data_IF_202219228207
#
_entry.id   IF_202219228207
#
_cell.length_a   1.000
_cell.length_b   1.000
_cell.length_c   1.000
_cell.angle_alpha   90.00
_cell.angle_beta   90.00
_cell.angle_gamma   90.00
#
_symmetry.space_group_name_H-M   'P 1'
#
loop_
_entity.id
_entity.type
_entity.pdbx_description
1 polymer ?
#
# COMPACT_ATOMS: atom_id res chain seq x y z
N UNK A 1 -4.11 -68.00 56.00
CA UNK A 1 -3.53 -66.54 55.61
C UNK A 1 -4.99 -65.43 55.05
N UNK A 2 -5.99 -65.49 55.92
CA UNK A 2 -6.41 -64.33 56.83
C UNK A 2 -5.77 -63.33 56.51
N UNK A 3 -6.42 -61.93 56.79
CA UNK A 3 -7.81 -61.42 57.04
C UNK A 3 -7.18 -59.93 56.25
N UNK A 4 -8.35 -58.80 55.92
CA UNK A 4 -9.43 -58.61 56.26
C UNK A 4 -10.37 -57.71 55.75
N UNK A 5 -11.44 -57.05 54.82
CA UNK A 5 -11.91 -56.31 54.90
C UNK A 5 -11.85 -55.43 56.27
N UNK A 6 -12.87 -53.81 56.12
CA UNK A 6 -13.06 -53.20 56.84
C UNK A 6 -12.20 -51.72 56.77
N UNK A 7 -13.06 -50.44 57.02
CA UNK A 7 -14.20 -50.11 57.00
C UNK A 7 -14.25 -48.71 57.61
N UNK A 8 -15.45 -47.91 57.35
CA UNK A 8 -15.72 -46.64 57.49
C UNK A 8 -15.24 -46.27 59.32
N UNK A 9 -14.40 -44.62 59.09
CA UNK A 9 -14.64 -44.37 60.34
C UNK A 9 -14.55 -42.89 59.77
N UNK A 10 -15.93 -42.39 59.73
CA UNK A 10 -15.83 -40.43 60.40
C UNK A 10 -15.03 -39.87 60.93
N UNK A 11 -14.92 -39.02 60.45
CA UNK A 11 -14.52 -38.16 61.57
C UNK A 11 -15.45 -36.76 61.65
N UNK A 12 -16.35 -36.88 62.50
CA UNK A 12 -17.29 -35.88 62.93
C UNK A 12 -16.74 -34.29 63.18
N UNK A 13 -16.30 -33.24 62.37
CA UNK A 13 -16.25 -32.13 63.46
C UNK A 13 -16.72 -30.93 62.36
N UNK A 14 -17.96 -31.21 61.83
CA UNK A 14 -18.43 -30.43 61.56
C UNK A 14 -19.06 -29.59 63.10
N UNK A 15 -18.31 -28.73 63.55
CA UNK A 15 -18.03 -27.15 64.41
C UNK A 15 -16.96 -26.44 64.09
N UNK A 16 -18.15 -25.37 63.62
CA UNK A 16 -17.60 -23.89 62.90
C UNK A 16 -16.03 -23.91 63.23
N UNK A 17 -15.00 -24.21 62.99
CA UNK A 17 -14.18 -23.19 62.69
C UNK A 17 -14.61 -21.84 62.35
N UNK A 18 -14.71 -21.00 63.01
CA UNK A 18 -15.36 -19.48 62.55
C UNK A 18 -13.38 -19.13 62.19
N UNK A 19 -13.40 -18.89 61.59
CA UNK A 19 -12.05 -18.06 60.47
C UNK A 19 -11.73 -16.95 61.94
N UNK A 20 -10.66 -17.46 62.43
CA UNK A 20 -9.84 -16.75 63.56
C UNK A 20 -9.53 -15.59 62.91
N UNK A 21 -10.54 -14.46 62.77
CA UNK A 21 -9.69 -12.93 62.52
C UNK A 21 -8.11 -13.14 62.94
N UNK A 22 -7.61 -13.55 62.37
CA UNK A 22 -5.81 -13.18 62.33
C UNK A 22 -5.87 -11.49 62.77
N UNK A 23 -5.12 -11.54 63.78
CA UNK A 23 -5.15 -9.85 64.13
C UNK A 23 -3.92 -9.67 63.09
N UNK A 24 -4.75 -8.77 61.86
CA UNK A 24 -3.24 -8.18 60.63
C UNK A 24 -2.90 -7.41 61.51
N UNK A 25 -1.57 -7.43 61.51
CA UNK A 25 -0.32 -6.38 62.08
C UNK A 25 -0.23 -5.05 61.12
N UNK A 26 -1.01 -3.98 61.76
CA UNK A 26 -1.11 -2.36 60.51
C UNK A 26 0.39 -1.80 61.16
N UNK A 27 1.05 -2.40 61.82
CA UNK A 27 2.80 -1.70 61.34
C UNK A 27 2.92 -1.63 59.89
N UNK A 28 3.48 -0.36 59.57
CA UNK A 28 4.18 -0.22 58.13
C UNK A 28 4.76 -1.38 57.92
N UNK A 29 4.58 -1.60 57.10
CA UNK A 29 5.85 -2.26 55.54
C UNK A 29 6.44 -1.94 55.71
N UNK A 30 8.22 -2.85 55.66
CA UNK A 30 9.42 -2.09 55.85
C UNK A 30 9.28 -1.94 54.50
N UNK A 31 8.63 -2.87 53.42
CA UNK A 31 9.00 -2.64 51.98
C UNK A 31 7.37 -2.06 51.38
N UNK A 32 7.68 -0.94 50.56
CA UNK A 32 6.39 -0.51 50.09
C UNK A 32 5.97 -1.13 48.53
N UNK A 33 4.89 -1.84 48.35
CA UNK A 33 4.85 -2.15 46.87
C UNK A 33 4.76 -1.13 45.95
N UNK A 34 5.68 -1.45 44.82
CA UNK A 34 5.90 -0.36 43.89
C UNK A 34 5.39 -0.62 42.77
N UNK A 35 4.93 0.26 41.91
CA UNK A 35 4.27 0.05 40.36
C UNK A 35 5.50 -0.97 39.21
N UNK A 36 6.89 -0.42 39.72
CA UNK A 36 7.36 -1.25 39.17
C UNK A 36 7.51 -2.94 39.44
N UNK A 37 6.97 -3.69 40.75
CA UNK A 37 7.35 -4.50 41.28
C UNK A 37 5.81 -5.28 40.82
N UNK A 38 5.04 -4.48 40.70
CA UNK A 38 3.80 -5.06 39.89
C UNK A 38 3.69 -5.51 39.09
N UNK A 39 4.50 -4.77 37.88
CA UNK A 39 4.24 -5.23 36.47
C UNK A 39 5.43 -5.98 35.79
N UNK A 40 6.52 -5.85 36.87
CA UNK A 40 7.79 -7.03 36.61
C UNK A 40 7.02 -8.46 37.16
N UNK A 41 6.38 -8.56 38.30
CA UNK A 41 5.84 -9.96 38.74
C UNK A 41 4.62 -9.71 37.66
N UNK A 42 3.56 -9.32 36.85
CA UNK A 42 2.71 -9.65 36.17
C UNK A 42 3.33 -9.72 34.68
N UNK A 43 4.44 -9.43 34.21
CA UNK A 43 5.39 -9.43 32.98
C UNK A 43 5.94 -11.53 33.29
N UNK A 44 6.41 -11.48 34.41
CA UNK A 44 7.50 -12.81 34.72
C UNK A 44 6.11 -14.26 35.06
N UNK A 45 4.88 -13.55 35.56
CA UNK A 45 3.63 -14.69 35.19
C UNK A 45 2.59 -14.62 34.00
N UNK A 46 3.22 -13.45 33.00
CA UNK A 46 2.90 -13.85 31.65
C UNK A 46 2.75 -15.15 30.90
N UNK A 47 2.03 -16.08 30.99
CA UNK A 47 1.82 -17.08 30.31
C UNK A 47 2.54 -17.30 28.87
N UNK A 48 3.86 -17.53 28.49
CA UNK A 48 4.50 -17.38 27.73
C UNK A 48 3.55 -18.54 26.53
N UNK A 49 2.83 -17.29 25.31
CA UNK A 49 2.62 -17.83 23.87
C UNK A 49 2.50 -19.08 23.61
N UNK A 50 2.03 -20.45 24.05
CA UNK A 50 1.48 -21.54 23.78
C UNK A 50 1.54 -22.03 21.96
N UNK A 51 2.91 -21.69 21.54
CA UNK A 51 3.24 -22.13 20.45
C UNK A 51 2.37 -23.32 20.04
N UNK A 52 1.88 -23.61 18.43
CA UNK A 52 1.11 -24.90 18.84
C UNK A 52 2.57 -25.76 17.75
N UNK A 53 2.57 -27.12 17.92
CA UNK A 53 2.96 -28.21 17.82
C UNK A 53 3.58 -27.96 16.44
N UNK A 54 4.82 -27.60 15.85
CA UNK A 54 5.00 -27.71 14.41
C UNK A 54 5.21 -29.28 14.38
N UNK A 55 3.44 -29.62 13.28
CA UNK A 55 3.01 -30.26 12.38
C UNK A 55 4.13 -30.23 10.92
N UNK A 56 4.76 -31.53 10.41
CA UNK A 56 5.16 -31.59 9.45
C UNK A 56 4.27 -32.51 8.23
N UNK A 57 3.92 -31.46 7.45
CA UNK A 57 2.92 -32.41 6.31
C UNK A 57 3.44 -33.09 5.33
N UNK A 58 3.41 -34.55 5.69
CA UNK A 58 3.79 -36.13 5.10
C UNK A 58 2.94 -36.29 3.56
N UNK A 59 1.63 -36.39 3.76
CA UNK A 59 0.88 -36.77 3.25
C UNK A 59 -0.06 -35.96 2.41
N UNK A 60 -0.49 -36.34 1.22
CA UNK A 60 -1.52 -35.47 0.05
C UNK A 60 -3.03 -35.18 1.01
N UNK A 61 -3.38 -35.97 1.75
CA UNK A 61 -4.49 -35.52 2.32
C UNK A 61 -4.59 -34.94 3.46
N UNK A 62 -2.97 -34.82 4.50
CA UNK A 62 -3.14 -34.17 4.98
C UNK A 62 -2.75 -32.58 5.18
N UNK A 63 -2.30 -32.25 3.93
CA UNK A 63 -1.87 -31.58 2.93
C UNK A 63 -3.71 -30.75 2.60
N UNK A 64 -4.05 -31.32 1.98
CA UNK A 64 -5.52 -31.26 1.93
C UNK A 64 -6.70 -30.89 3.24
N UNK A 65 -6.21 -31.58 3.96
CA UNK A 65 -7.00 -31.46 5.58
C UNK A 65 -6.43 -29.82 6.22
N UNK A 66 -5.20 -29.76 5.91
CA UNK A 66 -4.50 -28.81 6.42
C UNK A 66 -5.18 -27.38 6.04
N UNK A 67 -5.43 -27.20 4.09
CA UNK A 67 -5.83 -26.40 3.50
C UNK A 67 -7.16 -26.29 3.88
N UNK A 68 -7.98 -27.33 4.08
CA UNK A 68 -9.14 -27.00 4.72
C UNK A 68 -9.23 -26.22 6.27
N UNK A 69 -8.82 -26.60 6.63
CA UNK A 69 -8.99 -26.00 8.06
C UNK A 69 -8.34 -24.55 8.02
N UNK A 70 -7.19 -24.20 7.75
CA UNK A 70 -7.07 -22.82 7.57
C UNK A 70 -7.84 -22.16 6.43
N UNK A 71 -8.04 -22.39 5.66
CA UNK A 71 -9.27 -21.75 4.87
C UNK A 71 -10.64 -21.09 5.34
N UNK A 72 -10.92 -22.68 6.34
CA UNK A 72 -12.33 -22.15 7.23
C UNK A 72 -11.95 -21.15 8.15
N UNK A 73 -11.01 -20.95 9.03
CA UNK A 73 -10.37 -19.74 9.69
C UNK A 73 -10.43 -18.55 9.13
N UNK A 74 -9.68 -18.77 7.56
CA UNK A 74 -9.76 -17.19 7.30
C UNK A 74 -11.27 -16.86 6.52
N UNK A 75 -11.76 -17.95 6.46
CA UNK A 75 -13.45 -17.48 6.05
C UNK A 75 -14.31 -17.04 7.55
N UNK A 76 -14.12 -17.73 7.89
CA UNK A 76 -14.85 -17.26 9.63
C UNK A 76 -14.16 -15.82 10.00
N UNK A 77 -13.42 -15.48 9.51
CA UNK A 77 -12.28 -14.48 10.35
C UNK A 77 -13.13 -13.18 9.27
N UNK A 78 -13.15 -13.43 7.71
CA UNK A 78 -13.65 -12.99 7.27
C UNK A 78 -15.45 -12.22 7.51
N UNK A 79 -16.17 -13.54 7.83
CA UNK A 79 -17.40 -13.27 8.58
C UNK A 79 -17.36 -12.33 9.23
N UNK A 80 -16.89 -13.16 10.43
CA UNK A 80 -16.31 -11.61 11.44
C UNK A 80 -16.21 -10.35 11.19
N UNK A 81 -15.23 -9.93 10.32
CA UNK A 81 -14.91 -8.57 10.08
C UNK A 81 -14.58 -8.45 8.86
N UNK A 82 -15.69 -8.32 7.92
CA UNK A 82 -16.34 -8.13 6.42
C UNK A 82 -14.97 -7.15 6.24
N UNK A 83 -15.60 -5.87 6.49
CA UNK A 83 -14.74 -4.54 6.14
C UNK A 83 -13.17 -5.13 6.15
N UNK A 84 -12.85 -5.82 6.87
CA UNK A 84 -11.49 -5.87 7.23
C UNK A 84 -10.46 -6.04 6.13
N UNK A 85 -10.15 -4.91 5.12
CA UNK A 85 -9.19 -5.86 3.96
C UNK A 85 -8.71 -6.32 4.28
N UNK A 86 -7.33 -6.02 5.50
CA UNK A 86 -5.98 -7.08 5.78
C UNK A 86 -6.12 -8.68 5.75
N UNK A 87 -7.63 -8.89 6.46
CA UNK A 87 -7.89 -9.92 6.61
C UNK A 87 -8.20 -11.03 5.05
N UNK A 88 -8.78 -10.37 4.29
CA UNK A 88 -8.80 -10.60 2.65
C UNK A 88 -7.40 -10.59 1.64
N UNK A 89 -6.30 -9.44 2.41
CA UNK A 89 -5.20 -9.43 2.07
C UNK A 89 -4.42 -10.65 1.92
N UNK A 90 -4.13 -11.07 3.72
CA UNK A 90 -3.82 -11.92 4.25
C UNK A 90 -4.23 -13.86 3.37
N UNK A 91 -5.35 -13.92 3.83
CA UNK A 91 -5.84 -14.69 2.86
C UNK A 91 -5.65 -14.77 1.16
N UNK A 92 -5.44 -14.34 0.58
CA UNK A 92 -5.31 -14.43 -0.97
C UNK A 92 -3.36 -14.44 -0.90
N UNK A 93 -2.80 -13.55 0.02
CA UNK A 93 -1.31 -13.52 -0.07
C UNK A 93 -0.92 -15.37 -0.04
N UNK A 94 -2.20 -15.55 1.44
CA UNK A 94 -1.55 -17.46 1.45
C UNK A 94 -1.51 -18.15 0.80
N UNK A 95 -3.22 -17.94 -0.33
CA UNK A 95 -3.52 -19.05 -1.37
C UNK A 95 -2.87 -18.73 -2.78
N UNK A 96 -2.15 -17.71 -2.53
CA UNK A 96 -1.13 -17.18 -3.81
C UNK A 96 0.17 -18.04 -3.44
N UNK A 97 0.91 -18.09 -2.35
CA UNK A 97 1.92 -18.87 -1.62
C UNK A 97 1.73 -20.32 -1.81
N UNK A 98 0.58 -20.74 -1.80
CA UNK A 98 0.07 -22.43 -2.50
C UNK A 98 -0.08 -22.38 -4.18
N UNK A 99 0.01 -21.60 -4.35
CA UNK A 99 -0.11 -21.26 -6.09
C UNK A 99 -1.53 -21.72 -6.48
N UNK A 100 -2.28 -21.23 -5.64
CA UNK A 100 -3.88 -21.65 -6.16
C UNK A 100 -4.53 -20.41 -6.64
N UNK A 101 -4.12 -20.07 -7.98
CA UNK A 101 -4.56 -18.34 -8.49
C UNK A 101 -5.46 -18.15 -8.52
N UNK A 102 -6.26 -19.25 -9.09
CA UNK A 102 -7.65 -19.47 -9.83
C UNK A 102 -8.58 -18.63 -8.10
N UNK A 103 -8.11 -19.08 -7.35
CA UNK A 103 -8.74 -18.74 -5.76
C UNK A 103 -8.42 -17.43 -5.48
N UNK A 104 -7.37 -17.40 -5.60
CA UNK A 104 -6.94 -15.91 -4.73
C UNK A 104 -7.57 -14.89 -5.89
N UNK A 105 -7.28 -14.76 -7.13
CA UNK A 105 -8.03 -14.16 -7.82
C UNK A 105 -9.92 -13.95 -7.35
N UNK A 106 -10.35 -15.25 -7.14
CA UNK A 106 -11.85 -14.93 -6.50
C UNK A 106 -12.09 -13.81 -4.96
N UNK A 107 -10.78 -14.36 -4.47
CA UNK A 107 -10.44 -13.70 -2.97
C UNK A 107 -10.85 -11.93 -3.23
N UNK A 108 -9.48 -11.61 -4.06
CA UNK A 108 -9.30 -10.15 -4.85
C UNK A 108 -10.65 -9.73 -5.26
N UNK A 109 -11.55 -10.60 -6.21
CA UNK A 109 -12.71 -9.78 -6.57
C UNK A 109 -13.61 -9.66 -5.66
N UNK A 110 -14.10 -10.47 -4.63
CA UNK A 110 -14.85 -10.73 -3.80
C UNK A 110 -14.30 -9.41 -2.66
N UNK A 111 -13.07 -9.30 -2.11
CA UNK A 111 -12.95 -8.45 -1.61
C UNK A 111 -13.04 -6.70 -2.35
N UNK A 112 -13.03 -6.57 -3.73
CA UNK A 112 -12.95 -5.22 -4.34
C UNK A 112 -14.64 -4.90 -4.68
N UNK A 113 -15.69 -6.55 -3.99
CA UNK A 113 -16.99 -5.93 -4.03
C UNK A 113 -16.90 -5.39 -2.76
N UNK A 114 -16.43 -5.53 -1.80
CA UNK A 114 -16.99 -5.22 -0.57
C UNK A 114 -16.19 -3.70 -0.53
N UNK A 115 -14.85 -3.13 -0.52
CA UNK A 115 -14.02 -1.98 -1.23
C UNK A 115 -13.52 -1.79 -2.18
N UNK A 116 -13.79 -1.20 -3.21
CA UNK A 116 -13.08 -1.12 -4.39
C UNK A 116 -12.46 0.01 -4.44
N UNK A 117 -12.29 1.34 -3.53
CA UNK A 117 -11.96 2.36 -3.20
C UNK A 117 -10.43 2.10 -2.49
N UNK A 118 -10.16 0.85 -2.11
CA UNK A 118 -8.90 0.65 -1.15
C UNK A 118 -7.74 0.50 -2.23
N UNK A 119 -7.02 1.37 -2.37
CA UNK A 119 -5.75 1.55 -2.96
C UNK A 119 -4.86 0.26 -2.89
N UNK A 120 -4.95 -0.12 -1.93
CA UNK A 120 -3.67 -0.96 -1.53
C UNK A 120 -3.86 -2.68 -1.49
N UNK A 121 -5.38 -3.06 -1.83
CA UNK A 121 -5.97 -4.19 -2.60
C UNK A 121 -5.69 -4.12 -4.03
N UNK A 122 -5.89 -2.50 -4.67
CA UNK A 122 -5.76 -3.23 -6.04
C UNK A 122 -3.85 -3.37 -6.52
N UNK A 123 -2.99 -2.40 -5.65
CA UNK A 123 -1.82 -2.42 -5.38
C UNK A 123 -1.09 -4.63 -4.95
N UNK A 124 -2.12 -4.89 -4.26
CA UNK A 124 -1.44 -6.60 -3.74
C UNK A 124 -2.25 -7.46 -5.03
N UNK A 125 -3.22 -7.01 -5.25
CA UNK A 125 -3.89 -8.01 -6.53
C UNK A 125 -3.02 -8.05 -7.66
N UNK A 126 -2.61 -6.61 -8.11
CA UNK A 126 -1.91 -6.58 -9.57
C UNK A 126 -0.53 -7.07 -9.56
N UNK A 127 0.18 -6.96 -8.04
CA UNK A 127 1.05 -7.61 -7.61
C UNK A 127 1.51 -8.69 -8.17
N UNK A 128 0.42 -9.64 -7.61
CA UNK A 128 0.36 -11.06 -7.36
C UNK A 128 0.33 -11.54 -8.20
N UNK A 129 -0.55 -10.68 -10.19
CA UNK A 129 -0.37 -11.62 -11.45
C UNK A 129 1.30 -11.22 -11.95
N UNK A 130 1.74 -9.99 -11.11
CA UNK A 130 3.12 -9.71 -11.44
C UNK A 130 3.87 -10.77 -11.29
N UNK A 131 3.65 -10.82 -10.16
CA UNK A 131 4.86 -11.89 -9.68
C UNK A 131 4.46 -13.08 -10.10
N UNK A 132 3.58 -14.00 -10.71
CA UNK A 132 2.93 -15.23 -11.24
C UNK A 132 3.52 -14.97 -13.02
N UNK A 133 3.58 -14.15 -13.20
CA UNK A 133 4.24 -13.67 -14.75
C UNK A 133 2.58 -13.85 -15.88
N UNK A 134 2.05 -12.91 -14.87
CA UNK A 134 0.26 -13.52 -15.93
C UNK A 134 0.32 -11.98 -16.13
N UNK A 135 0.71 -11.22 -17.16
CA UNK A 135 0.95 -10.13 -18.03
C UNK A 135 -0.28 -9.76 -18.42
N UNK A 136 -1.49 -10.62 -18.87
CA UNK A 136 -2.81 -10.69 -19.53
C UNK A 136 -3.80 -10.12 -18.25
N UNK A 137 -3.53 -10.69 -17.57
CA UNK A 137 -4.40 -10.40 -16.26
C UNK A 137 -4.17 -9.25 -15.08
N UNK A 138 -2.77 -9.00 -15.06
CA UNK A 138 -2.48 -7.84 -14.58
C UNK A 138 -2.62 -6.31 -15.44
N UNK A 139 -2.84 -6.71 -16.52
CA UNK A 139 -3.31 -5.07 -17.71
C UNK A 139 -4.60 -5.11 -17.29
N UNK A 140 -5.27 -6.27 -17.85
CA UNK A 140 -6.86 -5.95 -17.12
C UNK A 140 -6.87 -5.45 -15.62
N UNK A 141 -6.20 -5.58 -14.65
CA UNK A 141 -6.93 -5.21 -13.42
C UNK A 141 -6.22 -3.55 -13.58
N UNK A 142 -5.14 -3.53 -14.04
CA UNK A 142 -4.59 -1.96 -13.68
C UNK A 142 -5.34 -1.06 -14.59
N UNK A 143 -6.05 -1.50 -16.09
CA UNK A 143 -6.87 -1.06 -16.58
C UNK A 143 -8.47 -0.90 -16.35
N UNK A 144 -8.83 -1.13 -14.99
CA UNK A 144 -9.58 -1.20 -14.58
C UNK A 144 -9.97 -0.48 -13.11
N UNK A 145 -8.57 -0.05 -12.41
CA UNK A 145 -8.07 0.61 -11.37
C UNK A 145 -8.24 2.00 -11.96
N UNK A 146 -7.39 2.01 -13.01
CA UNK A 146 -6.97 3.45 -13.65
C UNK A 146 -8.83 4.21 -14.14
N UNK A 147 -9.51 3.42 -14.59
CA UNK A 147 -10.93 3.33 -14.90
C UNK A 147 -11.53 3.90 -13.88
N UNK A 148 -11.98 3.12 -12.66
CA UNK A 148 -12.33 3.29 -11.44
C UNK A 148 -11.99 4.27 -10.68
N UNK A 149 -10.82 4.47 -10.46
CA UNK A 149 -9.97 4.99 -9.92
C UNK A 149 -9.14 6.17 -10.63
N UNK A 150 -9.43 7.32 -11.10
CA UNK A 150 -8.66 7.97 -12.01
C UNK A 150 -7.70 9.00 -11.16
N UNK A 151 -7.82 9.61 -10.12
CA UNK A 151 -7.79 10.14 -9.57
C UNK A 151 -6.29 9.80 -8.73
N UNK A 152 -6.27 8.51 -8.58
CA UNK A 152 -5.15 7.79 -7.91
C UNK A 152 -3.90 8.05 -8.76
N UNK A 153 -2.95 8.59 -9.15
CA UNK A 153 -1.78 8.72 -9.85
C UNK A 153 -0.69 7.33 -9.48
N UNK A 154 -0.80 6.80 -8.21
CA UNK A 154 -0.01 5.55 -8.15
C UNK A 154 -0.17 4.68 -9.01
N UNK A 155 -1.51 4.03 -9.65
CA UNK A 155 -2.21 3.40 -10.53
C UNK A 155 -1.66 3.46 -11.94
N UNK A 156 -1.40 5.26 -12.11
CA UNK A 156 -0.96 5.13 -13.52
C UNK A 156 0.67 4.87 -13.79
N UNK A 157 0.92 5.60 -12.25
CA UNK A 157 2.82 5.22 -12.34
C UNK A 157 2.82 3.94 -12.73
N UNK A 158 2.27 2.92 -11.57
CA UNK A 158 2.53 1.15 -11.39
C UNK A 158 2.14 0.55 -13.24
N UNK A 159 1.39 1.19 -13.57
CA UNK A 159 0.96 0.78 -14.87
C UNK A 159 1.64 0.73 -16.19
N UNK A 160 2.14 1.97 -16.28
CA UNK A 160 3.19 2.63 -17.52
C UNK A 160 4.25 2.11 -17.10
N UNK A 161 4.72 1.65 -15.72
CA UNK A 161 6.24 1.35 -15.35
C UNK A 161 6.06 -0.42 -15.82
N UNK A 162 5.16 -1.08 -15.40
CA UNK A 162 4.65 -2.37 -15.98
C UNK A 162 5.19 -2.39 -17.42
N UNK A 163 4.52 -1.98 -18.23
CA UNK A 163 3.98 -1.64 -19.82
C UNK A 163 5.92 -1.31 -20.73
N UNK A 164 6.28 -0.45 -19.84
CA UNK A 164 7.93 -0.44 -20.15
C UNK A 164 8.35 -1.52 -19.46
N UNK A 165 8.69 -2.12 -18.62
CA UNK A 165 9.44 -3.43 -18.64
C UNK A 165 9.17 -4.20 -19.93
N UNK A 166 7.82 -4.23 -20.14
CA UNK A 166 7.31 -5.33 -20.99
C UNK A 166 7.90 -4.65 -22.58
N UNK A 167 8.15 -3.54 -22.65
CA UNK A 167 8.84 -3.17 -23.54
C UNK A 167 8.05 -2.30 -25.15
N UNK A 168 6.53 -2.66 -24.23
CA UNK A 168 5.66 -2.45 -25.06
C UNK A 168 5.36 -0.61 -24.70
N UNK A 169 6.22 0.24 -25.61
CA UNK A 169 6.51 1.45 -26.19
C UNK A 169 4.98 2.46 -26.04
N UNK A 170 4.15 1.89 -27.08
CA UNK A 170 3.20 2.26 -27.80
C UNK A 170 2.01 2.21 -27.00
N UNK A 171 2.02 1.23 -26.35
CA UNK A 171 1.01 1.20 -24.93
C UNK A 171 1.25 1.91 -23.79
N UNK A 172 2.66 2.56 -24.20
CA UNK A 172 2.98 3.62 -22.51
C UNK A 172 2.26 4.97 -22.84
N UNK A 173 2.73 5.50 -24.49
CA UNK A 173 1.85 6.26 -24.84
C UNK A 173 0.96 6.61 -24.90
N UNK A 174 -0.65 5.53 -25.14
CA UNK A 174 -1.62 5.84 -24.93
C UNK A 174 -2.02 5.36 -23.66
N UNK A 175 -1.60 5.03 -22.85
CA UNK A 175 -1.59 5.42 -21.11
C UNK A 175 -1.74 7.05 -21.00
N UNK A 176 -0.11 7.23 -21.28
CA UNK A 176 0.17 8.37 -20.73
C UNK A 176 -0.91 9.55 -21.21
N UNK A 177 -1.68 9.43 -23.06
CA UNK A 177 -2.56 10.29 -23.07
C UNK A 177 -4.18 10.16 -22.61
N UNK A 178 -4.55 8.72 -21.89
CA UNK A 178 -5.16 8.79 -21.56
C UNK A 178 -5.30 9.38 -19.93
N UNK A 179 -3.91 8.88 -19.61
CA UNK A 179 -3.73 10.01 -18.29
C UNK A 179 -4.26 11.53 -18.16
N UNK A 180 -3.30 11.92 -19.00
CA UNK A 180 -3.67 13.05 -19.46
C UNK A 180 -5.34 13.94 -19.74
N UNK A 181 -5.81 13.20 -19.90
CA UNK A 181 -7.03 13.47 -20.43
C UNK A 181 -8.47 13.52 -19.14
N UNK A 182 -7.78 12.68 -18.14
CA UNK A 182 -8.48 12.28 -16.73
C UNK A 182 -8.18 13.58 -15.97
N UNK A 183 -6.78 13.75 -15.60
CA UNK A 183 -6.19 14.91 -14.36
C UNK A 183 -4.73 15.28 -14.59
N UNK A 184 -4.80 16.68 -15.51
CA UNK A 184 -4.08 17.00 -16.00
C UNK A 184 -2.84 17.68 -14.63
N UNK A 185 -2.29 16.68 -13.45
CA UNK A 185 -1.69 16.89 -12.56
C UNK A 185 -0.37 17.59 -13.16
N UNK A 186 0.74 18.34 -12.75
CA UNK A 186 2.07 18.51 -13.09
C UNK A 186 2.76 17.34 -13.08
N UNK A 187 2.69 17.06 -12.12
CA UNK A 187 3.69 14.84 -11.81
C UNK A 187 3.10 14.29 -13.14
N UNK A 188 2.11 14.31 -13.54
CA UNK A 188 1.77 13.58 -14.98
C UNK A 188 2.35 13.43 -16.57
N UNK A 189 2.21 14.95 -16.44
CA UNK A 189 3.26 15.51 -17.36
C UNK A 189 4.87 15.58 -17.44
N UNK A 190 4.77 15.54 -15.84
CA UNK A 190 6.55 15.05 -15.62
C UNK A 190 7.34 13.71 -16.05
N UNK A 191 6.00 12.51 -15.40
CA UNK A 191 6.32 11.63 -15.49
C UNK A 191 6.18 11.12 -17.36
N UNK A 192 5.25 12.18 -18.29
CA UNK A 192 5.15 11.12 -19.37
C UNK A 192 6.78 12.23 -20.50
N UNK A 193 6.74 13.26 -19.67
CA UNK A 193 8.18 13.86 -20.51
C UNK A 193 9.53 12.95 -19.97
N UNK A 194 9.57 12.78 -18.44
CA UNK A 194 10.99 12.07 -18.36
C UNK A 194 11.01 10.62 -19.39
N UNK A 195 9.71 9.83 -19.67
CA UNK A 195 9.51 9.18 -20.20
C UNK A 195 9.92 8.85 -21.88
N UNK A 196 9.36 10.23 -22.33
CA UNK A 196 9.68 10.39 -23.84
C UNK A 196 11.59 10.75 -23.87
N UNK A 197 11.99 11.09 -23.01
CA UNK A 197 13.54 11.98 -22.65
C UNK A 197 14.22 10.27 -22.62
N UNK A 198 13.79 9.45 -22.00
CA UNK A 198 14.38 7.85 -22.03
C UNK A 198 14.21 7.24 -23.16
N UNK A 199 13.33 7.70 -23.51
CA UNK A 199 13.21 6.78 -25.43
C UNK A 199 13.61 7.92 -26.78
N UNK A 200 14.04 8.84 -26.33
CA UNK A 200 14.94 9.86 -27.03
C UNK A 200 14.14 10.61 -28.50
N UNK A 201 12.75 10.42 -28.54
CA UNK A 201 11.89 11.12 -29.16
C UNK A 201 11.68 12.77 -28.72
N UNK A 202 12.19 13.21 -28.99
CA UNK A 202 12.83 14.64 -28.83
C UNK A 202 11.29 15.65 -29.58
N UNK A 203 11.02 15.16 -30.68
CA UNK A 203 9.73 15.86 -31.59
C UNK A 203 8.49 15.31 -30.83
N UNK A 204 8.41 14.57 -30.06
CA UNK A 204 7.42 14.15 -29.09
C UNK A 204 7.43 14.75 -27.70
N UNK A 205 8.28 15.26 -26.96
CA UNK A 205 8.70 15.59 -26.02
C UNK A 205 8.49 17.58 -25.79
N UNK A 206 8.84 17.91 -27.32
CA UNK A 206 8.29 19.14 -27.89
C UNK A 206 6.65 19.23 -27.90
N UNK A 207 5.92 18.42 -28.87
CA UNK A 207 4.30 18.69 -28.80
C UNK A 207 3.94 18.61 -27.35
N UNK A 208 4.56 17.54 -25.95
CA UNK A 208 3.91 17.74 -24.87
C UNK A 208 4.66 18.72 -24.09
N UNK A 209 5.76 19.43 -24.23
CA UNK A 209 5.65 20.62 -23.61
C UNK A 209 4.88 22.06 -23.94
N UNK A 210 4.91 21.83 -25.27
CA UNK A 210 3.88 22.97 -25.98
C UNK A 210 2.42 22.43 -25.39
N UNK A 211 2.00 21.75 -24.93
CA UNK A 211 0.34 20.89 -24.86
C UNK A 211 0.45 21.39 -22.92
N UNK A 212 1.50 20.80 -22.46
CA UNK A 212 1.69 21.39 -20.97
C UNK A 212 1.45 22.85 -20.97
N UNK A 213 1.92 23.79 -21.54
CA UNK A 213 1.88 25.44 -21.26
C UNK A 213 0.82 25.26 -21.82
N UNK A 214 0.04 25.02 -22.40
CA UNK A 214 -1.35 25.32 -23.34
C UNK A 214 -2.51 25.03 -22.14
N UNK A 215 -2.13 23.94 -21.49
CA UNK A 215 -3.04 23.21 -20.67
C UNK A 215 -3.56 24.36 -19.03
N UNK A 216 -2.74 25.35 -18.55
CA UNK A 216 -3.35 25.90 -17.74
C UNK A 216 -4.09 26.93 -18.33
N UNK A 217 -5.12 27.38 -17.66
CA UNK A 217 -6.15 28.39 -17.25
C UNK A 217 -5.58 29.32 -17.07
N UNK A 218 -5.41 30.64 -16.85
CA UNK A 218 -4.54 31.70 -16.58
C UNK A 218 -5.53 32.24 -15.17
N UNK A 219 -5.63 31.68 -14.25
CA UNK A 219 -6.24 32.02 -12.99
C UNK A 219 -5.54 31.64 -11.69
N UNK A 220 -4.87 32.75 -11.36
CA UNK A 220 -4.01 33.78 -10.09
C UNK A 220 -2.85 33.95 -10.24
N UNK A 221 -2.15 34.87 -9.13
CA UNK A 221 -1.38 34.78 -9.06
C UNK A 221 0.12 33.63 -7.97
N UNK A 222 -0.63 32.97 -7.52
CA UNK A 222 -0.16 31.42 -6.93
C UNK A 222 0.39 30.43 -8.13
N UNK A 223 -0.92 29.97 -9.42
CA UNK A 223 -0.24 29.79 -10.79
C UNK A 223 0.18 29.98 -11.65
N UNK A 224 0.82 31.38 -11.31
CA UNK A 224 1.53 32.09 -11.81
C UNK A 224 3.16 31.92 -11.83
N UNK A 225 3.77 31.49 -10.72
CA UNK A 225 4.99 30.87 -10.35
C UNK A 225 5.15 29.32 -10.92
N UNK A 226 4.17 28.76 -11.47
CA UNK A 226 4.14 27.20 -11.51
C UNK A 226 3.87 27.39 -13.09
N UNK A 227 3.23 28.22 -13.58
CA UNK A 227 3.17 28.42 -15.23
C UNK A 227 5.21 29.02 -15.12
N UNK A 228 5.36 29.73 -14.67
CA UNK A 228 6.98 30.50 -15.10
C UNK A 228 7.64 28.84 -14.96
N UNK A 229 7.63 28.04 -14.03
CA UNK A 229 8.31 26.97 -13.86
C UNK A 229 8.12 25.82 -14.93
N UNK A 230 7.00 25.78 -15.57
CA UNK A 230 6.60 24.74 -16.83
C UNK A 230 7.60 25.90 -18.41
N UNK A 231 7.70 26.34 -18.31
CA UNK A 231 8.19 27.73 -19.35
C UNK A 231 9.81 27.33 -18.98
N UNK A 232 10.21 27.77 -17.98
CA UNK A 232 11.62 27.40 -17.64
C UNK A 232 11.95 25.84 -17.63
N UNK A 233 11.14 24.88 -17.50
CA UNK A 233 11.57 23.53 -17.84
C UNK A 233 11.48 23.21 -19.15
N UNK A 234 10.84 23.63 -20.56
CA UNK A 234 10.43 23.71 -21.66
C UNK A 234 11.81 24.45 -22.06
N UNK A 235 12.34 25.70 -21.70
CA UNK A 235 13.38 26.12 -21.72
C UNK A 235 14.86 25.75 -21.45
N UNK A 236 15.10 24.82 -20.32
CA UNK A 236 15.93 23.81 -19.78
C UNK A 236 16.09 22.40 -20.52
N UNK A 237 14.81 22.40 -21.02
CA UNK A 237 14.63 21.41 -22.31
C UNK A 237 15.50 21.29 -23.33
N UNK A 238 15.47 22.29 -23.88
CA UNK A 238 15.91 22.98 -25.36
C UNK A 238 17.35 23.28 -24.88
N UNK A 239 17.57 23.55 -23.85
CA UNK A 239 19.22 24.40 -23.76
C UNK A 239 19.95 22.46 -23.63
N UNK A 240 19.61 21.59 -23.09
CA UNK A 240 19.84 20.30 -23.48
C UNK A 240 20.05 19.75 -24.84
N UNK A 241 19.03 19.55 -25.08
CA UNK A 241 19.15 19.79 -26.82
C UNK A 241 20.43 20.24 -27.73
N UNK A 242 20.79 21.44 -26.86
CA UNK A 242 21.50 22.09 -28.01
C UNK A 242 20.45 23.52 -28.64
N UNK A 243 19.54 23.52 -28.79
CA UNK A 243 18.88 24.21 -29.21
C UNK A 243 18.72 25.51 -29.09
N UNK A 244 19.44 26.44 -28.84
CA UNK A 244 19.74 28.05 -28.66
C UNK A 244 18.24 28.57 -28.30
N UNK A 245 17.99 28.67 -29.98
CA UNK A 245 16.87 29.86 -30.90
C UNK A 245 15.45 29.30 -30.17
N UNK A 246 15.12 27.98 -30.01
CA UNK A 246 14.27 27.96 -29.41
C UNK A 246 13.98 27.54 -27.99
N UNK A 247 14.81 27.98 -27.32
CA UNK A 247 15.10 28.19 -25.95
C UNK A 247 14.85 29.47 -25.43
N UNK A 248 15.47 30.54 -26.45
CA UNK A 248 15.22 31.98 -26.52
C UNK A 248 12.97 31.79 -26.61
N UNK A 249 12.55 31.48 -27.41
CA UNK A 249 11.04 31.55 -28.06
C UNK A 249 10.55 31.06 -26.87
N UNK A 250 10.93 30.01 -25.73
CA UNK A 250 10.18 29.84 -24.73
C UNK A 250 10.30 31.26 -23.59
N UNK A 251 11.30 31.18 -23.80
CA UNK A 251 11.48 33.00 -22.57
C UNK A 251 11.08 34.22 -23.61
N UNK A 252 10.29 33.90 -24.25
CA UNK A 252 10.06 35.69 -25.36
C UNK A 252 8.41 35.60 -24.94
N UNK A 253 8.18 33.74 -25.29
CA UNK A 253 6.72 33.63 -25.34
C UNK A 253 6.08 33.96 -23.53
N UNK A 254 7.29 33.23 -22.49
CA UNK A 254 6.85 33.67 -21.29
C UNK A 254 6.80 34.54 -20.97
N UNK A 255 7.91 35.60 -21.20
CA UNK A 255 7.62 37.18 -21.09
C UNK A 255 6.54 37.94 -21.07
N UNK A 256 6.10 37.40 -22.32
CA UNK A 256 5.18 37.78 -23.11
C UNK A 256 3.33 37.91 -22.23
N UNK A 257 3.34 36.08 -21.82
CA UNK A 257 1.85 35.23 -21.06
C UNK A 257 2.36 35.74 -19.82
N UNK A 258 3.44 36.32 -19.08
CA UNK A 258 2.88 36.03 -17.65
C UNK A 258 3.66 37.97 -17.10
N UNK A 259 4.07 38.42 -18.00
CA UNK A 259 4.94 39.81 -17.52
C UNK A 259 6.05 40.10 -16.69
N UNK A 260 6.25 40.89 -16.10
CA UNK A 260 7.74 41.44 -15.89
C UNK A 260 7.50 40.58 -14.09
N UNK A 261 6.60 40.62 -13.42
CA UNK A 261 5.91 40.87 -11.92
C UNK A 261 6.18 39.18 -11.74
N UNK A 262 6.29 37.94 -12.70
CA UNK A 262 6.29 36.86 -11.58
C UNK A 262 7.59 35.87 -12.32
N UNK A 263 8.84 36.94 -12.50
CA UNK A 263 9.99 36.22 -13.12
C UNK A 263 11.15 36.19 -11.63
N UNK A 264 11.20 35.30 -11.57
CA UNK A 264 12.40 34.91 -10.09
C UNK A 264 13.93 35.42 -11.19
N UNK A 265 14.47 35.51 -10.60
CA UNK A 265 16.04 35.73 -10.50
C UNK A 265 16.98 34.82 -11.68
N UNK A 266 16.20 33.64 -10.86
CA UNK A 266 16.95 32.55 -11.90
C UNK A 266 16.64 32.48 -13.39
N UNK A 267 15.44 33.17 -14.15
CA UNK A 267 14.78 33.22 -15.15
C UNK A 267 15.93 34.02 -16.01
N UNK A 268 16.05 35.55 -15.61
CA UNK A 268 17.08 36.26 -15.88
C UNK A 268 18.37 35.63 -16.01
N UNK A 269 19.09 34.75 -15.15
CA UNK A 269 20.49 34.63 -15.10
C UNK A 269 20.49 32.90 -15.84
N UNK A 270 19.35 32.30 -16.60
CA UNK A 270 18.98 31.45 -17.75
C UNK A 270 19.31 32.25 -19.17
N UNK A 271 18.47 33.54 -19.45
CA UNK A 271 18.47 33.97 -21.18
C UNK A 271 19.71 34.45 -20.97
N UNK A 272 20.47 35.09 -20.34
CA UNK A 272 21.56 35.80 -20.63
C UNK A 272 22.45 34.91 -21.09
#
# INVERSE_FOLDING_TARGET
VNLKMNGALKDVSSMGVQRISKVKNKNPAAIQITAEQLLAEAQAHRQDETLPPVERITDPEELDDYKYRTRKEFEDSIRRQTHHIGNWMKYAEWEAGLKEFRRARSIFERALEVDYQHVGLWLRYAEMEMKNKYINHARNVWERACKLLPGVDQFWLKYTYMEEVISNYDKVREIFESWLTWNPKDEAWHAYLKFEERMNNVKNCRQIFERFIDSSPNIGDQEASDAVARYLKAATFEEKMNDRERARLYYERALAELGEACLKENFFLAFC
#
